data_IF_938569215841
#
_entry.id   IF_938569215841
#
_cell.length_a   1.000
_cell.length_b   1.000
_cell.length_c   1.000
_cell.angle_alpha   90.00
_cell.angle_beta   90.00
_cell.angle_gamma   90.00
#
_symmetry.space_group_name_H-M   'P 1'
#
loop_
_entity.id
_entity.type
_entity.pdbx_description
1 polymer ?
#
# COMPACT_ATOMS: atom_id res chain seq x y z
N UNK A 1 -1.15 -20.60 -16.32
CA UNK A 1 -2.42 -20.23 -16.01
C UNK A 1 -3.39 -18.36 -16.18
N UNK A 2 -3.28 -18.47 -17.48
CA UNK A 2 -3.24 -16.87 -17.45
C UNK A 2 -4.28 -16.61 -17.12
N UNK A 3 -5.86 -16.66 -16.40
CA UNK A 3 -6.67 -16.02 -15.93
C UNK A 3 -7.08 -15.62 -15.00
N UNK A 4 -6.19 -14.64 -14.39
CA UNK A 4 -6.51 -13.90 -13.50
C UNK A 4 -6.19 -12.94 -13.78
N UNK A 5 -5.63 -12.01 -15.07
CA UNK A 5 -5.47 -10.61 -15.19
C UNK A 5 -6.55 -9.95 -15.33
N UNK A 6 -7.84 -10.27 -15.48
CA UNK A 6 -9.00 -9.59 -15.60
C UNK A 6 -9.88 -9.03 -14.31
N UNK A 7 -9.61 -9.30 -13.07
CA UNK A 7 -10.25 -8.53 -11.95
C UNK A 7 -8.94 -7.63 -11.58
N UNK A 8 -8.81 -6.86 -12.42
CA UNK A 8 -8.53 -5.65 -12.37
C UNK A 8 -9.08 -4.38 -11.73
N UNK A 9 -9.13 -3.68 -10.92
CA UNK A 9 -9.68 -2.39 -10.93
C UNK A 9 -10.01 -1.70 -12.06
N UNK A 10 -11.55 -1.30 -12.38
CA UNK A 10 -11.65 -0.84 -13.18
C UNK A 10 -10.89 0.72 -13.42
N UNK A 11 -10.28 0.67 -14.12
CA UNK A 11 -9.44 2.30 -14.22
C UNK A 11 -9.72 3.70 -13.12
N UNK A 12 -11.19 3.49 -12.83
CA UNK A 12 -11.54 4.44 -11.85
C UNK A 12 -11.34 4.13 -10.38
N UNK A 13 -10.90 2.83 -9.93
CA UNK A 13 -10.88 2.35 -8.91
C UNK A 13 -9.40 2.68 -8.66
N UNK A 14 -8.71 2.08 -9.89
CA UNK A 14 -7.13 3.05 -9.62
C UNK A 14 -6.88 4.45 -9.81
N UNK A 15 -7.26 5.05 -10.12
CA UNK A 15 -7.29 6.44 -9.79
C UNK A 15 -7.16 6.96 -8.49
N UNK A 16 -7.97 6.30 -7.47
CA UNK A 16 -8.42 6.46 -6.27
C UNK A 16 -7.90 5.55 -5.05
N UNK A 17 -7.03 4.81 -5.67
CA UNK A 17 -6.40 3.69 -5.03
C UNK A 17 -5.00 4.64 -4.11
N UNK A 18 -4.94 4.24 -3.15
CA UNK A 18 -3.51 4.74 -2.39
C UNK A 18 -2.31 3.40 -2.37
N UNK A 19 -2.95 2.24 -2.34
CA UNK A 19 -2.40 0.90 -1.90
C UNK A 19 -3.48 -0.04 -2.78
N UNK A 20 -2.55 -0.93 -2.62
CA UNK A 20 -3.34 -2.35 -3.41
C UNK A 20 -2.58 -3.97 -2.52
N UNK A 21 -3.55 -4.33 -1.43
CA UNK A 21 -3.17 -5.18 -0.92
C UNK A 21 -3.88 -6.06 -0.99
N UNK A 22 -3.29 -7.65 -1.10
CA UNK A 22 -3.32 -8.89 -1.40
C UNK A 22 -3.42 -9.51 0.06
N UNK A 23 -4.68 -9.74 0.76
CA UNK A 23 -4.65 -10.66 2.04
C UNK A 23 -3.97 -12.27 2.04
N UNK A 24 -2.82 -12.29 3.06
CA UNK A 24 -2.45 -13.28 4.06
C UNK A 24 -2.89 -14.32 3.93
N UNK A 25 -3.33 -13.38 5.42
CA UNK A 25 -4.15 -14.23 6.35
C UNK A 25 -4.75 -12.80 7.43
N UNK A 26 -6.11 -13.90 8.11
CA UNK A 26 -7.11 -12.69 8.79
C UNK A 26 -7.13 -13.83 10.24
N UNK A 27 -6.47 -13.27 10.91
CA UNK A 27 -6.68 -13.78 12.70
C UNK A 27 -7.11 -12.99 13.87
N UNK A 28 -7.72 -13.48 15.14
CA UNK A 28 -7.71 -12.66 15.92
C UNK A 28 -6.36 -12.42 16.91
N UNK A 29 -6.44 -11.58 17.50
CA UNK A 29 -4.84 -11.01 18.36
C UNK A 29 -5.51 -10.48 19.36
N UNK A 30 -6.08 -10.79 20.18
CA UNK A 30 -6.26 -10.09 21.52
C UNK A 30 -4.92 -9.39 22.28
N UNK A 31 -3.88 -10.10 22.06
CA UNK A 31 -2.55 -9.63 22.96
C UNK A 31 -1.62 -9.53 21.99
N UNK A 32 -0.45 -9.34 22.43
CA UNK A 32 0.62 -8.90 21.38
C UNK A 32 1.68 -10.65 20.95
N UNK A 33 1.23 -11.40 22.15
CA UNK A 33 1.31 -12.49 21.53
C UNK A 33 0.82 -13.58 21.13
N UNK A 34 -0.37 -13.09 21.25
CA UNK A 34 -1.33 -14.21 20.34
C UNK A 34 -1.11 -13.36 18.63
N UNK A 35 -0.71 -12.22 18.35
CA UNK A 35 -0.34 -11.46 17.43
C UNK A 35 1.19 -12.29 16.86
N UNK A 36 2.04 -12.23 17.69
CA UNK A 36 3.29 -13.11 17.19
C UNK A 36 3.20 -14.53 16.85
N UNK A 37 2.38 -15.62 17.86
CA UNK A 37 2.13 -16.42 17.46
C UNK A 37 1.17 -17.28 16.42
N UNK A 38 0.09 -15.90 16.14
CA UNK A 38 -0.26 -16.21 14.66
C UNK A 38 0.26 -16.36 13.25
N UNK A 39 1.53 -14.95 13.30
CA UNK A 39 2.19 -14.35 12.50
C UNK A 39 2.97 -15.83 12.37
N UNK A 40 3.79 -16.01 13.23
CA UNK A 40 4.67 -17.43 12.77
C UNK A 40 4.21 -18.32 12.42
N UNK A 41 2.94 -18.51 12.77
CA UNK A 41 2.17 -20.11 11.84
C UNK A 41 2.29 -19.91 10.29
N UNK A 42 2.47 -18.74 10.13
CA UNK A 42 2.56 -18.53 8.38
C UNK A 42 3.85 -18.83 7.76
N UNK A 43 3.22 -19.98 6.86
CA UNK A 43 4.75 -20.30 5.96
C UNK A 43 5.69 -19.09 5.20
N UNK A 44 6.45 -18.24 5.73
CA UNK A 44 7.13 -17.11 5.18
C UNK A 44 7.93 -17.29 3.96
N UNK A 45 8.32 -18.50 3.96
CA UNK A 45 9.22 -18.91 2.31
C UNK A 45 8.62 -19.05 1.30
N UNK A 46 7.28 -18.73 1.71
CA UNK A 46 6.12 -18.59 0.25
C UNK A 46 5.89 -16.85 -0.58
N UNK A 47 6.69 -16.38 0.48
CA UNK A 47 6.77 -14.87 0.49
C UNK A 47 7.75 -14.34 0.45
N UNK A 48 9.01 -14.36 1.28
CA UNK A 48 10.12 -14.29 1.34
C UNK A 48 11.00 -14.81 0.81
N UNK A 49 12.13 -14.82 -1.08
CA UNK A 49 12.96 -15.46 -0.86
C UNK A 49 13.86 -14.97 -0.18
N UNK A 50 15.27 -16.23 -0.20
CA UNK A 50 16.83 -15.56 0.44
C UNK A 50 17.63 -14.86 -0.46
N UNK A 51 17.71 -14.22 0.86
CA UNK A 51 18.57 -12.59 0.47
C UNK A 51 17.65 -11.44 0.21
N UNK A 52 16.56 -11.82 0.08
CA UNK A 52 15.13 -10.36 0.30
C UNK A 52 15.09 -9.38 1.35
N UNK A 53 14.85 -8.28 1.21
CA UNK A 53 14.50 -7.28 2.25
C UNK A 53 13.01 -7.48 2.33
N UNK A 54 12.55 -7.24 3.78
CA UNK A 54 11.31 -6.68 3.62
C UNK A 54 10.95 -5.42 4.65
N UNK A 55 9.59 -5.18 4.38
CA UNK A 55 9.25 -4.06 5.70
C UNK A 55 8.00 -4.25 6.12
N UNK A 56 7.32 -4.44 7.46
CA UNK A 56 6.38 -4.12 7.64
C UNK A 56 5.30 -2.59 8.10
N UNK A 57 4.34 -2.59 7.18
CA UNK A 57 3.58 -1.60 7.71
C UNK A 57 2.35 -1.57 8.94
N UNK A 58 2.09 -0.89 9.45
CA UNK A 58 0.86 -1.15 10.73
C UNK A 58 0.05 -0.36 10.39
N UNK A 59 -1.29 -0.31 10.05
CA UNK A 59 -2.70 0.56 10.78
C UNK A 59 -3.01 0.21 11.80
N UNK A 60 -3.65 0.74 12.86
CA UNK A 60 -4.42 -0.09 13.70
C UNK A 60 -5.30 0.97 14.53
N UNK A 61 -5.99 0.60 14.66
CA UNK A 61 -8.04 0.96 15.18
C UNK A 61 -8.18 -0.38 16.32
N UNK A 62 -7.48 0.27 17.62
CA UNK A 62 -7.70 -0.81 18.46
C UNK A 62 -7.42 -0.39 19.94
N UNK A 63 -8.27 -0.30 21.09
CA UNK A 63 -7.98 0.06 21.97
C UNK A 63 -6.47 -0.63 22.95
N UNK A 64 -6.83 -2.24 22.66
CA UNK A 64 -5.52 -2.46 23.55
C UNK A 64 -4.32 -2.50 22.48
N UNK A 65 -3.70 -2.39 21.35
CA UNK A 65 -3.00 -2.16 20.45
C UNK A 65 -2.77 -0.66 20.40
N UNK A 66 -2.79 0.24 21.12
CA UNK A 66 -2.38 1.78 21.18
C UNK A 66 -1.42 2.10 20.54
N UNK A 67 -0.33 1.17 19.97
CA UNK A 67 1.20 1.81 19.44
C UNK A 67 1.70 1.34 17.93
N UNK A 68 0.92 1.41 17.26
CA UNK A 68 1.48 0.94 15.76
C UNK A 68 2.54 0.75 15.26
N UNK A 69 3.59 1.11 16.20
CA UNK A 69 5.32 0.78 16.14
C UNK A 69 5.48 -0.67 16.29
N UNK A 70 4.62 -0.45 18.16
CA UNK A 70 4.97 -1.95 18.49
C UNK A 70 4.03 -2.88 17.82
N UNK A 71 2.87 -3.15 17.36
CA UNK A 71 2.47 -3.83 16.20
C UNK A 71 3.30 -4.22 15.47
N UNK A 72 4.06 -3.32 14.77
CA UNK A 72 5.06 -3.49 13.20
C UNK A 72 6.10 -4.31 13.86
N UNK A 73 6.95 -4.07 14.98
CA UNK A 73 7.89 -4.92 15.32
C UNK A 73 7.82 -6.45 15.95
N UNK A 74 6.50 -6.50 16.74
CA UNK A 74 5.75 -7.88 16.90
C UNK A 74 5.56 -8.90 15.23
N UNK A 75 5.04 -8.57 14.57
CA UNK A 75 5.18 -9.06 13.18
C UNK A 75 6.85 -9.18 12.46
N UNK A 76 7.09 -8.44 12.69
CA UNK A 76 8.36 -8.41 12.07
C UNK A 76 9.16 -9.41 13.31
N UNK A 77 9.50 -9.60 14.63
CA UNK A 77 10.15 -10.83 14.91
C UNK A 77 9.70 -11.88 14.93
N UNK A 78 8.43 -11.96 15.05
CA UNK A 78 8.16 -13.20 14.56
C UNK A 78 8.23 -13.81 12.85
N UNK A 79 8.16 -12.85 12.54
CA UNK A 79 8.71 -13.70 10.63
C UNK A 79 10.17 -13.88 11.09
N UNK A 80 11.27 -13.00 11.37
CA UNK A 80 12.41 -13.22 11.68
C UNK A 80 12.89 -14.46 12.82
N UNK A 81 12.34 -14.60 13.33
CA UNK A 81 12.45 -15.75 14.32
C UNK A 81 11.87 -17.03 13.86
N UNK A 82 10.77 -17.06 12.95
CA UNK A 82 10.24 -18.31 11.86
C UNK A 82 11.69 -18.66 11.40
N UNK A 83 12.39 -17.96 10.54
CA UNK A 83 13.22 -17.87 9.49
C UNK A 83 14.67 -18.54 10.46
N UNK A 84 15.00 -17.63 11.32
CA UNK A 84 16.19 -18.23 12.02
C UNK A 84 16.21 -19.48 12.41
N UNK A 85 14.62 -20.18 13.00
CA UNK A 85 14.37 -21.57 13.19
C UNK A 85 14.70 -22.49 12.36
N UNK A 86 13.99 -21.85 10.74
CA UNK A 86 13.83 -22.90 9.95
C UNK A 86 15.05 -22.98 9.20
N UNK A 87 15.90 -21.83 9.05
CA UNK A 87 17.34 -21.70 7.98
C UNK A 87 18.34 -21.62 8.32
N UNK A 88 18.26 -21.14 10.14
CA UNK A 88 19.40 -20.24 10.74
C UNK A 88 20.13 -18.95 10.17
N UNK A 89 19.66 -18.99 9.99
CA UNK A 89 19.68 -17.09 9.14
C UNK A 89 18.35 -16.20 8.86
N UNK A 90 18.98 -15.09 8.96
CA UNK A 90 17.98 -13.90 9.40
C UNK A 90 17.78 -13.18 7.88
N UNK A 91 15.91 -13.03 7.94
CA UNK A 91 15.86 -12.27 6.69
C UNK A 91 16.34 -10.80 6.82
N UNK A 92 17.01 -10.05 6.27
CA UNK A 92 17.17 -8.13 5.98
C UNK A 92 15.96 -7.83 6.07
N UNK A 93 16.17 -6.46 6.76
CA UNK A 93 15.15 -5.28 6.80
C UNK A 93 15.19 -3.98 6.31
N UNK A 94 14.41 -3.73 5.06
CA UNK A 94 14.76 -2.26 4.63
C UNK A 94 13.41 -1.42 4.58
N UNK A 95 13.89 -0.27 4.91
CA UNK A 95 12.44 0.80 5.34
C UNK A 95 12.28 1.19 4.65
N UNK A 96 13.37 2.04 3.74
CA UNK A 96 13.37 2.72 2.89
C UNK A 96 12.70 2.12 1.30
N UNK A 97 13.31 1.14 0.73
CA UNK A 97 13.43 0.34 -0.77
C UNK A 97 13.28 -1.42 -0.30
N UNK A 98 12.73 -1.84 0.25
CA UNK A 98 12.62 -3.07 0.72
C UNK A 98 11.61 -4.13 -0.69
N UNK A 99 12.19 -5.27 -0.95
CA UNK A 99 11.89 -5.86 -2.41
C UNK A 99 10.46 -6.59 -1.92
N UNK A 100 10.31 -6.52 -0.29
CA UNK A 100 8.67 -6.95 -0.04
C UNK A 100 8.10 -6.13 1.16
N UNK A 101 7.17 -5.71 0.82
CA UNK A 101 6.14 -5.21 1.73
C UNK A 101 4.87 -5.54 1.87
N UNK A 102 4.79 -5.57 3.57
CA UNK A 102 3.70 -6.29 4.61
C UNK A 102 2.99 -5.36 5.00
N UNK A 103 1.96 -5.45 5.23
CA UNK A 103 0.55 -4.50 5.88
C UNK A 103 0.12 -5.32 6.55
N UNK A 104 -0.09 -5.15 7.94
CA UNK A 104 -0.96 -5.56 9.40
C UNK A 104 -2.21 -4.51 9.83
N UNK A 105 -3.10 -4.76 8.81
CA UNK A 105 -4.47 -3.99 9.59
C UNK A 105 -4.97 -4.33 11.17
N UNK A 106 -5.32 -3.66 11.80
CA UNK A 106 -5.70 -4.27 13.24
C UNK A 106 -7.05 -3.19 13.56
N UNK A 107 -8.03 -3.95 13.67
CA UNK A 107 -9.58 -3.23 13.78
C UNK A 107 -9.92 -4.08 15.13
N UNK A 108 -9.99 -3.11 16.40
CA UNK A 108 -10.26 -3.64 17.74
C UNK A 108 -8.92 -5.08 17.88
N UNK A 109 -9.57 -6.52 18.10
CA UNK A 109 -9.46 -7.59 18.21
C UNK A 109 -8.96 -8.84 16.69
N UNK A 110 -9.71 -8.16 15.60
CA UNK A 110 -9.28 -8.38 14.63
C UNK A 110 -8.43 -7.54 13.33
N UNK A 111 -7.05 -8.66 13.06
CA UNK A 111 -6.01 -8.73 12.36
C UNK A 111 -5.98 -9.38 10.99
N UNK A 112 -5.40 -8.18 9.98
CA UNK A 112 -5.58 -8.77 8.67
C UNK A 112 -4.21 -8.39 7.81
N UNK A 113 -3.59 -9.58 8.15
CA UNK A 113 -1.73 -9.67 7.04
C UNK A 113 -2.14 -9.67 5.75
N UNK A 114 -1.56 -8.89 5.21
CA UNK A 114 -1.44 -8.72 3.67
C UNK A 114 -0.35 -8.06 3.50
N UNK A 115 0.04 -8.49 1.74
CA UNK A 115 1.02 -7.70 0.72
C UNK A 115 0.80 -7.11 0.29
N UNK A 116 1.18 -6.72 0.20
CA UNK A 116 1.41 -4.50 -0.80
C UNK A 116 1.64 -4.95 -1.75
N UNK A 117 1.48 -4.81 -2.73
CA UNK A 117 1.44 -5.35 -4.45
C UNK A 117 2.09 -3.70 -5.17
N UNK A 118 1.76 -2.83 -4.06
CA UNK A 118 1.89 -1.41 -4.94
C UNK A 118 3.50 -0.82 -4.72
N UNK A 119 3.98 -1.50 -4.09
CA UNK A 119 5.49 -0.77 -4.21
C UNK A 119 5.64 0.71 -3.37
N UNK A 120 5.35 1.88 -3.74
CA UNK A 120 5.24 3.02 -3.52
C UNK A 120 4.06 2.99 -3.42
N UNK A 121 3.52 4.34 -2.47
CA UNK A 121 2.09 4.92 -2.71
C UNK A 121 1.70 5.29 -4.03
N UNK A 122 0.57 4.69 -4.28
CA UNK A 122 0.16 4.92 -5.62
C UNK A 122 -0.66 6.36 -5.76
N UNK A 123 -0.96 7.63 -4.68
CA UNK A 123 -0.34 8.94 -4.64
C UNK A 123 0.65 9.33 -5.95
N UNK A 124 2.03 8.78 -5.79
CA UNK A 124 2.74 9.32 -6.57
C UNK A 124 2.68 8.40 -7.78
N UNK A 125 2.59 9.23 -8.68
CA UNK A 125 2.18 8.80 -10.19
C UNK A 125 3.91 8.62 -10.63
N UNK A 126 4.84 9.89 -9.91
CA UNK A 126 5.86 9.64 -11.48
C UNK A 126 6.01 11.00 -11.85
N UNK A 127 4.82 11.85 -12.18
CA UNK A 127 5.08 12.65 -13.33
C UNK A 127 5.58 13.77 -13.25
N UNK A 128 5.85 13.90 -11.43
CA UNK A 128 6.11 15.66 -10.99
C UNK A 128 7.28 15.17 -10.74
N UNK A 129 8.38 16.50 -11.28
CA UNK A 129 9.47 16.81 -11.92
C UNK A 129 10.06 17.52 -10.43
N UNK A 130 9.21 18.61 -10.38
CA UNK A 130 9.75 19.73 -9.31
C UNK A 130 8.08 19.89 -8.00
N UNK A 131 8.52 20.15 -7.29
CA UNK A 131 7.81 19.80 -6.20
C UNK A 131 7.31 21.12 -5.22
N UNK A 132 6.61 22.26 -4.92
CA UNK A 132 5.83 23.07 -4.71
C UNK A 132 6.08 23.10 -3.10
N UNK A 133 5.88 23.78 -2.60
CA UNK A 133 4.97 23.43 -0.79
C UNK A 133 3.91 23.09 -0.61
N UNK A 134 3.79 22.02 0.11
CA UNK A 134 2.35 21.80 -0.04
C UNK A 134 1.55 21.48 -1.17
N UNK A 135 1.84 20.38 -1.91
CA UNK A 135 1.04 20.73 -3.42
C UNK A 135 -0.07 19.15 -2.90
N UNK A 136 -1.20 19.94 -3.72
CA UNK A 136 -2.22 18.63 -3.97
C UNK A 136 -1.96 17.33 -3.59
N UNK A 137 -2.78 16.41 -3.17
CA UNK A 137 -2.34 15.12 -3.33
C UNK A 137 -3.27 14.54 -4.50
N UNK A 138 -2.15 13.68 -5.44
CA UNK A 138 -3.10 13.29 -6.65
C UNK A 138 -4.53 12.19 -6.48
N UNK A 139 -4.29 11.61 -5.96
CA UNK A 139 -5.53 10.61 -5.44
C UNK A 139 -6.40 11.95 -5.40
N UNK A 140 -6.55 12.77 -4.24
CA UNK A 140 -7.31 13.36 -3.84
C UNK A 140 -7.92 14.38 -5.49
N UNK A 141 -6.67 14.87 -6.05
CA UNK A 141 -7.28 16.07 -6.84
C UNK A 141 -8.33 14.80 -8.09
N UNK A 142 -7.46 13.75 -8.41
CA UNK A 142 -8.61 13.14 -9.28
C UNK A 142 -10.16 12.58 -8.69
N UNK A 143 -9.99 11.95 -7.58
CA UNK A 143 -11.16 12.19 -6.61
C UNK A 143 -12.14 13.93 -6.90
N UNK A 144 -11.56 14.31 -6.22
CA UNK A 144 -12.36 15.87 -7.17
C UNK A 144 -13.13 15.92 -8.30
N UNK A 145 -11.98 15.92 -9.39
CA UNK A 145 -12.55 15.96 -10.77
C UNK A 145 -13.40 14.81 -11.17
N UNK A 146 -13.36 13.25 -10.48
CA UNK A 146 -14.39 12.50 -10.72
C UNK A 146 -15.44 12.72 -9.86
N UNK A 147 -15.40 13.10 -9.05
CA UNK A 147 -17.06 13.85 -8.38
C UNK A 147 -18.00 14.76 -8.97
N UNK A 148 -17.25 15.59 -10.13
CA UNK A 148 -17.94 16.45 -11.02
C UNK A 148 -18.69 15.74 -11.69
N UNK A 149 -18.57 14.46 -12.24
CA UNK A 149 -18.86 13.71 -13.26
C UNK A 149 -17.88 14.45 -14.36
N UNK A 150 -17.68 15.34 -14.67
CA UNK A 150 -16.54 15.67 -15.81
C UNK A 150 -15.90 14.50 -16.53
N UNK A 151 -15.48 14.17 -17.76
CA UNK A 151 -14.57 13.22 -18.37
C UNK A 151 -14.21 13.55 -19.60
N UNK A 152 -14.04 14.64 -19.55
CA UNK A 152 -13.17 15.51 -21.12
C UNK A 152 -14.03 16.13 -22.14
N UNK A 153 -15.33 15.93 -21.84
CA UNK A 153 -16.02 16.71 -22.87
C UNK A 153 -16.29 18.37 -23.17
N UNK A 154 -15.80 18.94 -22.18
CA UNK A 154 -15.67 20.24 -21.97
C UNK A 154 -14.27 21.18 -21.56
N UNK A 155 -13.79 22.05 -22.03
CA UNK A 155 -12.94 22.63 -21.39
C UNK A 155 -12.62 22.57 -19.56
N UNK A 156 -11.49 22.54 -18.81
CA UNK A 156 -10.78 22.13 -17.56
C UNK A 156 -10.21 23.83 -17.39
N UNK A 157 -10.77 24.47 -16.73
CA UNK A 157 -9.79 25.32 -16.21
C UNK A 157 -9.71 25.62 -14.59
N UNK A 158 -8.49 25.82 -14.50
CA UNK A 158 -7.82 26.14 -13.10
C UNK A 158 -7.15 27.49 -12.63
N UNK A 159 -7.72 28.10 -12.31
CA UNK A 159 -7.28 30.00 -12.25
C UNK A 159 -5.79 30.23 -10.94
N UNK A 160 -5.75 28.73 -10.29
CA UNK A 160 -4.94 28.79 -9.16
C UNK A 160 -4.47 27.48 -9.36
N UNK A 161 -3.83 26.95 -10.52
CA UNK A 161 -3.26 25.80 -10.49
C UNK A 161 -1.52 25.68 -9.90
N UNK A 162 -1.52 26.17 -9.29
CA UNK A 162 -0.07 26.02 -8.53
C UNK A 162 1.14 24.97 -9.38
N UNK A 163 1.65 23.82 -8.94
CA UNK A 163 1.96 23.02 -9.45
C UNK A 163 1.43 22.13 -10.66
N UNK A 164 0.22 22.17 -11.25
CA UNK A 164 -0.52 21.62 -11.91
C UNK A 164 -1.66 20.11 -11.58
N UNK A 165 -1.53 20.18 -10.43
CA UNK A 165 -1.71 18.94 -9.87
C UNK A 165 -3.20 18.26 -10.87
N UNK A 166 -4.28 19.40 -10.31
CA UNK A 166 -5.77 19.10 -10.99
C UNK A 166 -5.86 19.20 -12.52
N UNK A 167 -4.70 19.66 -13.15
CA UNK A 167 -5.29 19.74 -14.83
C UNK A 167 -4.35 18.28 -14.91
N UNK A 168 -2.93 18.28 -14.71
CA UNK A 168 -2.20 16.71 -15.27
C UNK A 168 -3.50 15.96 -15.11
N UNK A 169 -4.26 15.11 -13.25
CA UNK A 169 -5.03 14.38 -13.40
C UNK A 169 -6.20 14.71 -14.28
N UNK A 170 -6.98 15.34 -14.39
CA UNK A 170 -7.72 15.91 -15.33
C UNK A 170 -7.47 15.37 -16.98
N UNK A 171 -5.69 16.18 -17.73
CA UNK A 171 -5.71 15.31 -19.01
C UNK A 171 -5.70 13.82 -18.44
N UNK A 172 -4.73 13.30 -17.90
CA UNK A 172 -5.07 11.23 -17.30
C UNK A 172 -6.53 11.10 -17.60
N UNK A 173 -7.26 12.05 -16.91
CA UNK A 173 -9.14 10.96 -16.96
C UNK A 173 -9.41 11.78 -18.11
N UNK A 174 -9.23 12.74 -19.12
CA UNK A 174 -9.75 12.97 -20.41
C UNK A 174 -9.26 11.82 -21.41
N UNK A 175 -7.81 11.66 -21.83
CA UNK A 175 -7.01 10.87 -22.24
C UNK A 175 -7.02 9.39 -22.21
N UNK A 176 -7.82 9.06 -21.00
CA UNK A 176 -8.13 7.30 -20.47
C UNK A 176 -6.81 7.34 -19.93
N UNK A 177 -5.52 7.83 -19.91
CA UNK A 177 -4.19 7.53 -19.42
C UNK A 177 -4.36 6.78 -18.04
N UNK A 178 -3.43 5.43 -17.75
CA UNK A 178 -3.55 5.15 -16.62
C UNK A 178 -2.58 5.98 -15.22
N UNK A 179 -2.60 6.17 -14.27
CA UNK A 179 -2.39 6.79 -13.30
C UNK A 179 -0.82 6.07 -13.26
N UNK A 180 -0.55 5.03 -13.50
CA UNK A 180 0.44 4.41 -13.10
C UNK A 180 1.81 4.30 -13.97
N UNK A 181 1.66 4.79 -15.63
CA UNK A 181 2.21 5.10 -16.72
C UNK A 181 3.52 5.45 -16.68
N UNK A 182 3.40 6.56 -15.39
CA UNK A 182 4.42 6.98 -15.59
C UNK A 182 6.01 6.67 -14.22
N UNK A 183 5.33 5.32 -13.51
CA UNK A 183 5.97 5.17 -12.62
C UNK A 183 7.21 4.29 -12.86
#
# INVERSE_FOLDING_TARGET
DHRDLHSFPTRRSSDLAIRILKPISHFKAKSADDMYEEVKKIDWSQYIEKGKTFSVDSVVYSEEFRNSRFVTYKVKDAIVDQFREKTGERPNISVSNPDIRLNIHVAEDNATLSLDSSGESLHRRGYRQESVEAPLNEVLAAGMILMTGWQGETDFIDPMCGSGTLLIEAALIAHNISPGVFR
#
